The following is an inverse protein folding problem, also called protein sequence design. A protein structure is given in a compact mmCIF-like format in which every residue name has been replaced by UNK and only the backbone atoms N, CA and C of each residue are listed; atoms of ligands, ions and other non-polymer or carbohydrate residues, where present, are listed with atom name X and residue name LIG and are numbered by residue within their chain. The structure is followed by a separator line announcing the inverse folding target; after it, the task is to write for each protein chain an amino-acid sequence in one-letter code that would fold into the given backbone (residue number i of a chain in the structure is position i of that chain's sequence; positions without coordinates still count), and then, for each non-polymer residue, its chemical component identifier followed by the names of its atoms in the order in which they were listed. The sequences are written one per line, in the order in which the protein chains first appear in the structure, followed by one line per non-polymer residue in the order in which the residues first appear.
data_IF_812873044265
#
_entry.id   IF_812873044265
#
_cell.length_a   1.000
_cell.length_b   1.000
_cell.length_c   1.000
_cell.angle_alpha   90.00
_cell.angle_beta   90.00
_cell.angle_gamma   90.00
#
_symmetry.space_group_name_H-M   'P 1'
#
loop_
_entity.id
_entity.type
_entity.pdbx_description
1 polymer ?
#
# COMPACT_ATOMS: atom_id res chain seq x y z
N UNK A 1 -8.33 25.34 24.93
CA UNK A 1 -7.22 24.70 24.70
C UNK A 1 -6.88 23.73 23.56
N UNK A 2 -5.40 24.08 22.84
CA UNK A 2 -5.19 23.37 21.61
C UNK A 2 -4.74 21.92 21.73
N UNK A 3 -5.58 20.82 22.03
CA UNK A 3 -5.18 19.69 21.62
C UNK A 3 -4.47 19.13 20.26
N UNK A 4 -4.90 19.80 18.87
CA UNK A 4 -5.09 19.29 17.51
C UNK A 4 -3.51 19.72 17.17
N UNK A 5 -2.64 20.70 17.42
CA UNK A 5 -1.21 21.19 17.05
C UNK A 5 -0.63 20.06 17.56
N UNK A 6 -0.34 19.17 18.36
CA UNK A 6 0.47 17.82 18.36
C UNK A 6 0.41 16.43 17.67
N UNK A 7 -0.80 16.44 17.40
CA UNK A 7 -1.07 15.47 16.98
C UNK A 7 -0.83 15.03 15.36
N UNK A 8 -0.51 16.32 14.47
CA UNK A 8 0.16 16.32 13.44
C UNK A 8 1.53 16.23 13.47
N UNK A 9 2.04 16.71 14.15
CA UNK A 9 3.73 16.08 14.39
C UNK A 9 4.28 14.64 14.62
N UNK A 10 3.44 14.19 15.32
CA UNK A 10 3.95 12.52 15.56
C UNK A 10 3.18 11.59 14.52
N UNK A 11 2.27 12.01 13.81
CA UNK A 11 1.43 11.34 12.90
C UNK A 11 2.93 11.55 11.13
N UNK A 12 3.35 13.06 11.28
CA UNK A 12 3.39 13.42 10.25
C UNK A 12 5.37 12.52 10.70
N UNK A 13 5.91 12.80 11.69
CA UNK A 13 6.90 11.81 11.63
C UNK A 13 7.06 9.98 12.15
N UNK A 14 6.02 10.03 11.70
CA UNK A 14 5.70 7.72 12.06
C UNK A 14 5.14 8.12 10.42
N UNK A 15 4.76 8.52 10.10
CA UNK A 15 5.09 8.68 8.23
C UNK A 15 5.72 8.98 7.48
N UNK A 16 6.93 9.49 8.10
CA UNK A 16 8.39 9.76 7.56
C UNK A 16 8.79 8.69 7.76
N UNK A 17 9.14 7.85 9.08
CA UNK A 17 9.96 6.80 9.17
C UNK A 17 9.12 5.35 8.36
N UNK A 18 7.70 5.29 8.19
CA UNK A 18 6.82 3.97 7.17
C UNK A 18 8.05 4.87 5.26
N UNK A 19 7.46 5.46 5.23
CA UNK A 19 8.50 6.34 3.38
C UNK A 19 9.69 5.91 3.27
N UNK A 20 10.74 6.78 4.97
CA UNK A 20 11.89 6.13 4.97
C UNK A 20 12.43 4.76 4.82
N UNK A 21 11.66 3.84 5.58
CA UNK A 21 12.01 2.59 5.66
C UNK A 21 11.94 1.28 4.03
N UNK A 22 10.61 2.65 3.73
CA UNK A 22 10.42 1.60 2.09
C UNK A 22 11.27 2.12 1.16
N UNK A 23 11.81 3.28 1.16
CA UNK A 23 12.74 3.85 0.56
C UNK A 23 14.07 3.16 0.60
N UNK A 24 14.71 2.79 1.89
CA UNK A 24 15.85 2.26 2.10
C UNK A 24 15.74 0.65 1.96
N UNK A 25 14.97 -0.28 1.95
CA UNK A 25 14.87 -1.62 2.16
C UNK A 25 14.10 -1.75 0.44
N UNK A 26 13.03 -1.53 0.00
CA UNK A 26 12.21 -1.38 -0.94
C UNK A 26 11.86 -2.64 -1.25
N UNK A 27 11.03 -3.24 0.23
CA UNK A 27 11.05 -4.91 0.84
C UNK A 27 9.76 -5.55 -0.02
N UNK A 28 9.07 -4.76 -0.88
CA UNK A 28 7.54 -4.19 -1.83
C UNK A 28 7.72 -4.25 -2.91
N UNK A 29 7.96 -5.40 -4.32
CA UNK A 29 7.56 -5.25 -5.55
C UNK A 29 6.04 -5.15 -5.68
N UNK A 30 5.24 -3.93 -6.39
CA UNK A 30 4.38 -3.95 -6.90
C UNK A 30 4.69 -3.94 -8.76
N UNK A 31 3.79 -4.50 -9.23
CA UNK A 31 3.75 -4.86 -10.56
C UNK A 31 2.15 -4.73 -11.41
N UNK A 32 2.01 -3.75 -12.41
CA UNK A 32 0.11 -3.92 -13.08
C UNK A 32 0.60 -4.57 -14.45
N UNK A 33 -0.10 -5.54 -14.18
CA UNK A 33 -0.47 -6.21 -15.56
C UNK A 33 -1.61 -5.74 -15.79
N UNK A 34 -1.72 -4.75 -16.98
CA UNK A 34 -2.96 -4.23 -17.45
C UNK A 34 -3.20 -4.91 -18.57
N UNK A 35 -2.76 -6.15 -19.30
CA UNK A 35 -3.48 -6.99 -19.89
C UNK A 35 -4.15 -8.25 -19.41
N UNK A 36 -3.95 -8.14 -18.37
CA UNK A 36 -4.48 -9.33 -17.08
C UNK A 36 -5.23 -9.01 -16.45
N UNK A 37 -5.55 -7.06 -15.97
CA UNK A 37 -6.26 -6.71 -15.27
C UNK A 37 -6.05 -6.92 -13.93
N UNK A 38 -4.07 -7.51 -13.40
CA UNK A 38 -4.13 -7.96 -12.23
C UNK A 38 -3.10 -6.75 -11.45
N UNK A 39 -2.94 -6.41 -10.48
CA UNK A 39 -2.06 -5.60 -9.21
C UNK A 39 -1.52 -6.71 -8.69
N UNK A 40 -0.34 -7.14 -9.08
CA UNK A 40 0.84 -8.48 -8.07
C UNK A 40 1.50 -7.65 -7.32
N UNK A 41 1.30 -8.29 -5.82
CA UNK A 41 1.90 -7.16 -4.87
C UNK A 41 3.09 -8.37 -4.55
N UNK A 42 4.36 -8.24 -4.29
CA UNK A 42 5.59 -9.74 -3.86
C UNK A 42 6.80 -8.99 -3.02
N UNK A 43 6.33 -9.48 -1.80
CA UNK A 43 7.87 -8.97 -1.34
C UNK A 43 9.10 -9.62 -1.65
N UNK A 44 10.30 -8.86 -1.27
CA UNK A 44 11.78 -9.34 -2.17
C UNK A 44 12.09 -10.24 -0.45
N UNK A 45 11.42 -10.18 0.16
CA UNK A 45 12.04 -10.77 1.25
C UNK A 45 10.97 -11.94 1.82
N UNK A 46 10.83 -13.30 1.73
CA UNK A 46 9.94 -13.89 2.37
C UNK A 46 9.91 -14.78 3.65
N UNK A 47 11.20 -14.05 4.15
CA UNK A 47 11.33 -14.43 5.20
C UNK A 47 10.66 -13.32 6.40
N UNK A 48 9.88 -12.23 6.01
CA UNK A 48 9.19 -11.39 6.20
C UNK A 48 7.95 -12.03 7.11
N UNK A 49 7.78 -12.07 8.34
CA UNK A 49 6.58 -12.32 9.43
C UNK A 49 5.92 -11.46 10.16
N UNK A 50 4.59 -11.72 10.42
CA UNK A 50 3.99 -10.88 11.38
C UNK A 50 3.28 -9.97 10.64
N UNK A 51 2.64 -9.97 8.89
CA UNK A 51 2.90 -8.93 7.81
C UNK A 51 1.24 -8.86 8.17
N UNK A 52 0.85 -7.11 8.53
CA UNK A 52 -0.13 -6.65 8.78
C UNK A 52 -0.43 -4.92 8.04
N UNK A 53 -1.54 -5.34 7.48
CA UNK A 53 -1.82 -3.91 6.84
C UNK A 53 -2.94 -3.89 5.88
N UNK A 54 -3.31 -2.79 5.30
CA UNK A 54 -4.22 -2.88 3.72
C UNK A 54 -3.50 -2.32 2.47
N UNK A 55 -4.31 -2.52 2.04
CA UNK A 55 -4.33 -1.29 0.35
C UNK A 55 -5.36 -0.68 -0.07
N UNK A 56 -5.57 0.09 0.23
CA UNK A 56 -6.16 1.63 -0.40
C UNK A 56 -5.97 2.06 -1.83
N UNK A 57 -7.08 1.18 -2.90
CA UNK A 57 -7.30 2.39 -4.24
C UNK A 57 -7.84 3.55 -3.62
N UNK A 58 -7.44 4.64 -4.00
CA UNK A 58 -7.70 5.50 -3.81
C UNK A 58 -8.35 6.18 -5.66
N UNK A 59 -9.36 6.94 -5.74
CA UNK A 59 -9.67 7.61 -7.04
C UNK A 59 -9.59 8.89 -7.16
N UNK A 60 -8.36 9.54 -7.22
CA UNK A 60 -8.87 11.07 -7.13
C UNK A 60 -9.94 11.93 -7.94
N UNK A 61 -10.48 10.98 -8.84
CA UNK A 61 -11.44 11.89 -10.16
C UNK A 61 -12.85 11.71 -8.39
N UNK A 62 -13.00 10.78 -8.31
CA UNK A 62 -14.26 10.19 -7.34
C UNK A 62 -14.00 9.34 -6.01
N UNK A 63 -13.73 10.39 -4.82
CA UNK A 63 -13.77 9.40 -3.61
C UNK A 63 -14.67 8.44 -3.19
N UNK A 64 -16.14 8.34 -3.63
CA UNK A 64 -16.48 7.50 -3.40
C UNK A 64 -16.78 6.03 -4.12
N UNK A 65 -15.44 5.62 -4.46
CA UNK A 65 -15.25 4.54 -5.57
C UNK A 65 -13.87 3.94 -4.34
N UNK A 66 -13.55 4.45 -3.72
CA UNK A 66 -12.27 3.77 -2.67
C UNK A 66 -12.28 2.85 -2.36
N UNK A 67 -11.51 1.49 -2.66
CA UNK A 67 -11.39 0.42 -2.25
C UNK A 67 -10.39 -0.33 -1.48
N UNK A 68 -10.94 -0.58 -0.04
CA UNK A 68 -9.67 -1.13 0.95
C UNK A 68 -9.72 -2.49 1.01
N UNK A 69 -8.58 -3.21 1.08
CA UNK A 69 -8.03 -4.28 0.44
C UNK A 69 -6.94 -4.99 2.08
N UNK A 70 -7.57 -5.57 2.87
CA UNK A 70 -6.38 -6.22 3.56
C UNK A 70 -5.21 -6.83 2.76
N UNK A 71 -3.87 -6.32 3.57
CA UNK A 71 -2.76 -7.28 2.70
C UNK A 71 -2.98 -9.05 3.27
N UNK A 72 -2.46 -9.75 2.59
CA UNK A 72 -2.72 -11.45 2.74
C UNK A 72 -1.97 -11.97 1.66
N UNK A 73 -0.64 -12.10 1.58
CA UNK A 73 0.06 -12.87 0.69
C UNK A 73 0.37 -14.33 1.52
N UNK A 74 0.53 -14.98 -0.19
CA UNK A 74 0.46 -15.89 -0.30
C UNK A 74 1.49 -17.36 0.31
N UNK A 75 1.90 -18.16 0.51
CA UNK A 75 2.96 -18.94 0.86
C UNK A 75 4.45 -18.31 0.28
N UNK A 76 4.21 -18.35 -0.68
CA UNK A 76 5.68 -17.64 -1.66
C UNK A 76 5.60 -16.03 -1.16
N UNK A 77 4.94 -15.21 -0.49
CA UNK A 77 5.00 -13.41 -0.41
C UNK A 77 4.28 -13.11 -1.58
N UNK A 78 3.11 -13.56 -2.11
CA UNK A 78 3.04 -13.03 -3.30
C UNK A 78 1.25 -12.48 -2.64
N UNK A 79 0.22 -11.70 -3.65
CA UNK A 79 -1.10 -11.21 -3.87
C UNK A 79 -1.26 -10.62 -5.15
N UNK A 80 -1.99 -11.03 -5.45
CA UNK A 80 -2.23 -11.08 -6.66
C UNK A 80 -4.14 -10.46 -6.43
N UNK A 81 -4.22 -8.72 -7.26
CA UNK A 81 -5.63 -7.77 -6.75
C UNK A 81 -5.98 -7.88 -8.06
N UNK A 82 -7.35 -8.07 -7.82
CA UNK A 82 -7.86 -8.13 -9.56
C UNK A 82 -8.53 -6.73 -9.47
N UNK A 83 -8.33 -6.13 -10.84
CA UNK A 83 -8.70 -4.72 -11.04
C UNK A 83 -9.90 -4.75 -12.22
N UNK A 84 -9.92 -5.82 -12.39
CA UNK A 84 -11.04 -5.95 -13.45
C UNK A 84 -12.69 -5.26 -13.43
N UNK A 85 -13.20 -5.55 -11.44
CA UNK A 85 -13.89 -4.43 -11.28
C UNK A 85 -14.02 -2.78 -10.74
N UNK A 86 -12.92 -2.53 -11.22
CA UNK A 86 -12.48 -0.92 -11.01
C UNK A 86 -12.79 -0.34 -12.19
N UNK A 87 -13.08 0.80 -12.46
CA UNK A 87 -13.36 1.94 -13.37
C UNK A 87 -12.40 2.61 -13.69
N UNK A 88 -12.23 2.55 -15.59
CA UNK A 88 -10.83 3.09 -15.73
C UNK A 88 -11.10 3.93 -15.45
N UNK A 89 -9.22 4.68 -15.99
CA UNK A 89 -9.02 6.15 -15.09
C UNK A 89 -7.42 5.91 -14.40
N UNK A 90 -7.48 7.12 -14.04
CA UNK A 90 -5.92 7.02 -12.84
C UNK A 90 -6.78 6.79 -11.49
N UNK A 91 -5.82 5.60 -10.66
CA UNK A 91 -5.93 4.92 -9.68
C UNK A 91 -4.63 5.11 -8.62
N UNK A 92 -4.70 5.69 -7.87
CA UNK A 92 -3.59 6.12 -6.73
C UNK A 92 -3.60 4.61 -5.77
N UNK A 93 -2.66 3.66 -5.63
CA UNK A 93 -2.66 2.68 -4.88
C UNK A 93 -1.45 2.76 -3.42
N UNK A 94 -2.01 3.06 -2.47
CA UNK A 94 -1.72 3.22 -1.48
C UNK A 94 -1.52 1.86 -0.63
N UNK A 95 -0.47 1.83 -0.21
CA UNK A 95 -0.22 0.58 0.70
C UNK A 95 0.44 0.68 2.12
N UNK A 96 -0.21 0.58 3.47
CA UNK A 96 0.32 0.58 4.64
C UNK A 96 0.02 -0.69 5.10
N UNK A 97 1.41 -0.71 5.41
CA UNK A 97 1.69 -2.21 6.20
C UNK A 97 2.91 -1.97 7.26
N UNK A 98 2.97 -2.94 7.83
CA UNK A 98 3.66 -3.53 8.77
C UNK A 98 4.35 -5.14 8.24
N UNK A 99 5.77 -5.24 9.13
CA UNK A 99 6.22 -6.51 9.28
C UNK A 99 7.64 -6.46 10.08
N UNK A 100 7.23 -7.51 11.01
CA UNK A 100 8.29 -7.82 12.06
C UNK A 100 8.34 -6.44 13.18
N UNK A 101 7.14 -5.78 13.44
CA UNK A 101 7.52 -4.52 13.94
C UNK A 101 7.51 -3.20 13.44
N UNK A 102 8.09 -3.34 12.25
CA UNK A 102 8.16 -1.94 11.41
C UNK A 102 7.67 -1.86 10.46
N UNK A 103 7.01 -0.44 10.17
CA UNK A 103 6.04 -0.08 9.48
C UNK A 103 6.57 0.60 7.85
N UNK A 104 5.69 0.44 7.11
CA UNK A 104 6.05 0.76 5.65
C UNK A 104 4.94 1.22 4.67
N UNK A 105 5.19 2.39 3.88
CA UNK A 105 4.21 3.16 3.37
C UNK A 105 4.56 2.98 1.76
N UNK A 106 3.71 2.49 1.36
CA UNK A 106 4.13 2.94 -0.12
C UNK A 106 2.79 3.35 -1.28
N UNK A 107 3.22 4.49 -2.37
CA UNK A 107 2.06 4.63 -3.02
C UNK A 107 2.91 4.89 -4.42
N UNK A 108 1.32 4.28 -5.14
CA UNK A 108 1.99 4.15 -6.53
C UNK A 108 0.64 4.84 -7.28
N UNK A 109 0.61 5.32 -8.67
CA UNK A 109 -0.33 5.72 -9.38
C UNK A 109 -0.08 4.54 -10.84
N UNK A 110 -1.53 3.93 -10.75
CA UNK A 110 -1.53 3.12 -11.55
C UNK A 110 -2.82 3.57 -13.13
N UNK A 111 -2.74 3.31 -14.40
CA UNK A 111 -3.91 4.01 -15.37
C UNK A 111 -4.55 2.35 -15.89
N UNK A 112 -5.65 2.28 -15.17
CA UNK A 112 -6.35 1.13 -15.41
C UNK A 112 -7.30 1.07 -16.69
#
# INVERSE_FOLDING_TARGET
VRDDYYRGDIEYQQQYEKISNNQADMPLKIEHQAGEKILRLRLKDTSLTAISGDVHFFRPSTAKADVHLPLQFDDNGVQEISTDGLLPGLWRVKIDWTANGRGYYTEMDVVL
#
